data_IF_894616515740
#
_entry.id   IF_894616515740
#
_cell.length_a   1.000
_cell.length_b   1.000
_cell.length_c   1.000
_cell.angle_alpha   90.00
_cell.angle_beta   90.00
_cell.angle_gamma   90.00
#
_symmetry.space_group_name_H-M   'P 1'
#
loop_
_entity.id
_entity.type
_entity.pdbx_description
1 polymer ?
#
# COMPACT_ATOMS: atom_id res chain seq x y z
N UNK A 1 -6.90 30.61 -2.27
CA UNK A 1 -6.20 30.29 -3.01
C UNK A 1 -4.65 30.31 -2.70
N UNK A 2 -4.44 31.22 -1.65
CA UNK A 2 -2.49 31.14 -0.85
C UNK A 2 -2.01 30.11 0.06
N UNK A 3 -2.68 29.30 0.17
CA UNK A 3 -2.63 28.25 0.71
C UNK A 3 -1.63 27.42 0.60
N UNK A 4 -0.48 26.75 1.27
CA UNK A 4 0.04 25.51 0.93
C UNK A 4 -0.35 23.83 1.10
N UNK A 5 -0.83 23.39 0.32
CA UNK A 5 -1.25 21.71 0.45
C UNK A 5 -0.17 20.92 0.65
N UNK A 6 0.53 20.32 1.46
CA UNK A 6 0.65 18.88 1.71
C UNK A 6 0.49 17.76 1.34
N UNK A 7 1.16 16.78 0.76
CA UNK A 7 0.51 15.55 0.01
C UNK A 7 1.98 14.79 0.52
N UNK A 8 1.31 13.47 1.83
CA UNK A 8 2.15 12.51 2.57
C UNK A 8 3.06 13.23 3.29
N UNK A 9 3.28 12.79 4.46
CA UNK A 9 4.07 13.08 5.77
C UNK A 9 5.20 12.06 5.94
N UNK A 10 5.68 11.39 5.64
CA UNK A 10 6.91 10.79 5.65
C UNK A 10 6.81 10.10 7.17
N UNK A 11 7.79 8.67 7.38
CA UNK A 11 7.75 7.82 8.47
C UNK A 11 7.55 9.02 10.17
N UNK A 12 7.15 8.08 10.55
CA UNK A 12 7.07 8.40 12.06
C UNK A 12 8.16 8.55 12.99
N UNK A 13 9.25 9.16 12.60
CA UNK A 13 10.28 9.44 13.25
C UNK A 13 10.97 10.19 13.88
N UNK A 14 12.32 10.96 14.24
CA UNK A 14 13.02 11.60 14.74
C UNK A 14 13.64 12.65 13.40
N UNK A 15 14.52 11.50 12.95
CA UNK A 15 14.85 12.31 11.72
C UNK A 15 14.21 13.09 10.91
N UNK A 16 12.92 12.38 10.35
CA UNK A 16 11.77 12.80 9.49
C UNK A 16 11.41 14.23 9.70
N UNK A 17 10.99 14.06 11.42
CA UNK A 17 10.62 15.31 11.95
C UNK A 17 11.89 16.15 11.97
N UNK A 18 12.83 15.81 11.95
CA UNK A 18 13.78 17.19 11.69
C UNK A 18 14.21 17.43 10.30
N UNK A 19 13.84 16.95 9.49
CA UNK A 19 14.18 17.63 7.93
C UNK A 19 12.49 18.11 7.48
N UNK A 20 11.48 18.21 8.24
CA UNK A 20 10.47 19.02 8.25
C UNK A 20 10.75 19.99 9.12
N UNK A 21 11.26 20.20 9.98
CA UNK A 21 11.56 21.19 10.51
C UNK A 21 12.55 22.65 9.63
N UNK A 22 13.96 21.61 8.75
CA UNK A 22 14.32 22.21 7.88
C UNK A 22 13.45 22.64 6.62
N UNK A 23 12.38 22.24 6.50
CA UNK A 23 11.82 22.68 5.29
C UNK A 23 10.47 23.61 5.37
N UNK A 24 10.63 23.38 6.73
CA UNK A 24 9.59 24.39 7.66
C UNK A 24 10.17 26.11 7.86
N UNK A 25 11.33 25.76 8.07
CA UNK A 25 12.31 26.78 8.22
C UNK A 25 13.19 27.43 6.96
N UNK A 26 12.89 26.89 6.14
CA UNK A 26 13.61 27.21 5.21
C UNK A 26 12.84 27.20 3.34
N UNK A 27 12.87 26.42 2.78
CA UNK A 27 12.11 27.00 1.26
C UNK A 27 10.68 26.80 1.98
N UNK A 28 9.64 26.69 2.34
CA UNK A 28 8.85 26.81 2.88
C UNK A 28 8.10 28.06 4.06
N UNK A 29 9.12 28.56 4.33
CA UNK A 29 9.11 29.79 5.46
C UNK A 29 8.07 30.78 5.09
N UNK A 30 7.09 31.36 5.80
CA UNK A 30 6.44 31.98 5.35
C UNK A 30 4.89 31.71 4.56
N UNK A 31 5.23 30.53 4.12
CA UNK A 31 3.96 30.01 3.04
C UNK A 31 3.06 29.52 4.64
N UNK A 32 1.37 29.62 3.96
CA UNK A 32 0.49 29.61 4.99
C UNK A 32 0.15 27.78 4.25
N UNK A 33 0.24 26.66 5.93
CA UNK A 33 -0.28 26.10 5.56
C UNK A 33 -2.10 25.48 5.25
N UNK A 34 -2.26 25.13 4.82
CA UNK A 34 -4.21 25.02 4.39
C UNK A 34 -4.58 23.81 4.78
N UNK A 35 -3.77 22.63 4.55
CA UNK A 35 -4.22 21.00 4.64
C UNK A 35 -2.85 19.87 4.49
N UNK A 36 -3.48 19.14 4.91
CA UNK A 36 -2.53 17.64 4.64
C UNK A 36 -3.27 17.07 4.07
N UNK A 37 -2.97 16.42 3.20
CA UNK A 37 -3.56 15.12 1.84
C UNK A 37 -2.79 14.09 2.45
N UNK A 38 -3.09 12.93 3.28
CA UNK A 38 -2.28 11.24 2.99
C UNK A 38 -2.98 10.55 1.91
N UNK A 39 -2.18 10.35 1.04
CA UNK A 39 -2.84 9.03 0.01
C UNK A 39 -2.77 7.62 0.33
N UNK A 40 -2.67 7.20 1.07
CA UNK A 40 -2.59 6.00 1.68
C UNK A 40 -1.73 5.77 3.32
N UNK A 41 -2.47 5.17 3.78
CA UNK A 41 -2.31 4.23 5.50
C UNK A 41 -0.76 4.16 5.59
N UNK A 42 -0.11 4.27 4.79
CA UNK A 42 1.14 3.24 5.41
C UNK A 42 2.19 4.25 6.12
N UNK A 43 3.17 3.75 6.50
CA UNK A 43 4.02 4.47 7.57
C UNK A 43 4.53 5.76 6.87
N UNK A 44 5.27 5.60 5.94
CA UNK A 44 5.81 6.49 4.71
C UNK A 44 5.42 7.96 4.23
N UNK A 45 3.84 7.53 4.52
CA UNK A 45 2.88 8.39 3.84
C UNK A 45 1.92 9.10 5.02
N UNK A 46 1.87 8.25 6.22
CA UNK A 46 0.44 8.34 7.19
C UNK A 46 1.66 9.05 8.57
N UNK A 47 3.09 8.63 8.59
CA UNK A 47 3.57 8.71 9.96
C UNK A 47 3.78 9.80 10.52
N UNK A 48 4.03 10.78 9.97
CA UNK A 48 3.90 12.06 10.28
C UNK A 48 2.87 12.89 10.79
N UNK A 49 1.84 12.14 9.79
CA UNK A 49 0.51 13.07 9.65
C UNK A 49 -0.12 13.75 10.43
N UNK A 50 -0.47 13.58 12.26
CA UNK A 50 -0.71 14.16 13.38
C UNK A 50 -0.14 15.30 13.76
N UNK A 51 1.56 14.92 14.08
CA UNK A 51 2.71 15.46 14.28
C UNK A 51 2.28 16.73 13.26
N UNK A 52 2.22 16.63 12.01
CA UNK A 52 1.85 18.04 11.34
C UNK A 52 1.23 18.93 11.49
N UNK A 53 -0.37 18.01 11.51
CA UNK A 53 -1.63 18.76 11.45
C UNK A 53 -1.73 19.44 12.69
N UNK A 54 -0.73 18.89 13.63
CA UNK A 54 -0.79 19.93 15.05
C UNK A 54 0.08 20.98 14.67
N UNK A 55 1.33 20.94 14.35
CA UNK A 55 2.65 21.63 14.36
C UNK A 55 2.06 22.76 13.01
N UNK A 56 1.27 22.54 11.93
CA UNK A 56 0.71 23.22 10.99
C UNK A 56 -0.69 24.03 11.49
N UNK A 57 -1.32 23.32 12.66
CA UNK A 57 -2.64 23.56 12.79
C UNK A 57 -3.98 23.45 11.68
N UNK A 58 -3.23 22.08 10.49
CA UNK A 58 -4.41 22.09 9.82
C UNK A 58 -5.04 20.90 10.01
N UNK A 59 -6.28 19.95 8.82
CA UNK A 59 -6.55 19.00 9.02
C UNK A 59 -6.30 17.90 8.06
N UNK A 60 -6.02 16.90 8.33
CA UNK A 60 -6.23 15.72 7.67
C UNK A 60 -6.94 15.55 6.51
N UNK A 61 -6.75 15.08 5.19
CA UNK A 61 -7.25 14.83 4.06
C UNK A 61 -7.18 13.43 3.93
N UNK A 62 -8.06 12.64 3.69
CA UNK A 62 -7.45 11.35 3.45
C UNK A 62 -8.97 10.30 3.11
N UNK A 63 -9.06 9.31 2.03
CA UNK A 63 -10.30 8.74 2.62
C UNK A 63 -10.57 7.48 3.31
N UNK A 64 -11.89 7.13 3.49
CA UNK A 64 -12.42 7.07 4.97
C UNK A 64 -11.71 5.51 5.11
N UNK A 65 -11.48 4.53 4.40
CA UNK A 65 -10.81 3.25 4.46
C UNK A 65 -9.46 3.83 4.59
N UNK A 66 -8.92 4.20 4.41
CA UNK A 66 -7.07 4.58 4.99
C UNK A 66 -6.66 4.73 6.00
N UNK A 67 -7.89 6.01 6.63
CA UNK A 67 -7.90 6.56 7.61
C UNK A 67 -8.23 5.88 8.76
N UNK A 68 -9.35 5.05 8.57
CA UNK A 68 -9.96 3.73 9.25
C UNK A 68 -8.85 2.48 9.74
N UNK A 69 -8.19 1.97 8.49
CA UNK A 69 -7.21 1.16 9.00
C UNK A 69 -6.53 1.71 9.23
N UNK A 70 -5.26 2.84 8.78
CA UNK A 70 -4.39 2.84 9.60
C UNK A 70 -5.04 3.18 11.15
N UNK A 71 -5.88 3.93 11.33
CA UNK A 71 -6.39 4.29 13.11
C UNK A 71 -6.34 2.65 13.63
N UNK A 72 -7.07 1.85 13.20
CA UNK A 72 -7.20 0.21 13.18
C UNK A 72 -5.65 0.19 13.67
N UNK A 73 -5.12 0.03 12.97
CA UNK A 73 -3.23 -0.39 13.23
C UNK A 73 -2.44 -0.01 14.01
N UNK A 74 -2.77 1.36 13.80
CA UNK A 74 -1.87 2.19 15.20
C UNK A 74 -2.92 2.02 16.21
N UNK A 75 -4.07 1.92 17.26
CA UNK A 75 -4.42 1.93 18.33
C UNK A 75 -4.58 0.45 18.34
N UNK A 76 -4.14 -0.50 17.69
CA UNK A 76 -4.10 -2.14 18.00
C UNK A 76 -2.75 -2.12 18.99
N UNK A 77 -2.84 -3.05 20.29
CA UNK A 77 -1.46 -3.00 20.97
C UNK A 77 -1.95 -5.04 21.58
N UNK A 78 -2.58 -5.19 20.89
CA UNK A 78 -3.69 -6.30 22.03
C UNK A 78 -2.47 -8.03 21.94
N UNK A 79 -2.96 -8.53 22.78
CA UNK A 79 -2.27 -10.14 22.82
C UNK A 79 -2.94 -10.29 21.36
N UNK A 80 -3.94 -10.12 21.50
CA UNK A 80 -4.97 -10.82 20.05
C UNK A 80 -4.37 -10.55 18.78
N UNK A 81 -4.00 -9.20 18.91
CA UNK A 81 -3.43 -8.93 17.53
C UNK A 81 -2.47 -9.81 16.98
N UNK A 82 -1.04 -9.70 18.03
CA UNK A 82 -0.03 -10.51 18.16
C UNK A 82 -0.25 -12.39 17.88
N UNK A 83 -1.01 -12.66 18.38
CA UNK A 83 -1.73 -14.39 18.04
C UNK A 83 -2.35 -14.45 16.77
N UNK A 84 -3.02 -13.38 16.51
CA UNK A 84 -3.79 -13.35 14.71
C UNK A 84 -2.39 -13.42 13.55
N UNK A 85 -1.86 -12.53 13.77
CA UNK A 85 -0.14 -12.31 12.89
C UNK A 85 0.56 -14.01 13.06
N UNK A 86 0.61 -14.78 14.19
CA UNK A 86 1.03 -15.99 14.92
C UNK A 86 0.44 -17.13 14.03
N UNK A 87 -0.71 -17.20 13.91
CA UNK A 87 -1.76 -18.14 13.58
C UNK A 87 -2.01 -18.06 12.13
N UNK A 88 -1.82 -16.62 11.57
CA UNK A 88 -2.34 -16.55 10.21
C UNK A 88 -0.50 -16.87 9.54
N UNK A 89 0.35 -16.21 9.77
CA UNK A 89 1.48 -16.85 9.34
C UNK A 89 1.92 -18.34 9.94
N UNK A 90 1.34 -19.14 10.85
CA UNK A 90 1.48 -20.46 10.79
C UNK A 90 0.57 -21.53 9.52
N UNK A 91 -0.52 -21.29 9.58
CA UNK A 91 -1.33 -21.27 8.63
C UNK A 91 -1.02 -21.48 6.85
N UNK A 92 0.56 -20.22 6.82
CA UNK A 92 0.86 -20.12 5.55
C UNK A 92 2.40 -21.34 5.68
N UNK A 93 2.65 -21.99 6.65
CA UNK A 93 3.77 -22.86 7.01
C UNK A 93 5.36 -22.62 7.61
N UNK A 94 4.88 -21.13 8.36
CA UNK A 94 6.18 -20.47 8.74
C UNK A 94 6.56 -21.33 9.83
N UNK A 95 7.92 -22.08 9.99
CA UNK A 95 8.54 -22.53 10.88
C UNK A 95 8.54 -21.95 12.61
N UNK A 96 8.96 -22.84 13.35
CA UNK A 96 9.09 -22.04 14.87
C UNK A 96 9.83 -20.80 14.76
N UNK A 97 11.35 -20.65 14.62
CA UNK A 97 12.01 -19.48 14.07
C UNK A 97 11.13 -18.45 13.79
N UNK A 98 10.88 -18.48 12.35
CA UNK A 98 10.09 -17.51 12.24
C UNK A 98 8.54 -16.91 12.37
N UNK A 99 8.17 -17.69 13.07
CA UNK A 99 7.08 -17.56 14.13
C UNK A 99 7.19 -17.31 15.02
N UNK A 100 8.25 -17.07 16.12
CA UNK A 100 9.13 -16.48 16.84
C UNK A 100 9.31 -14.70 16.52
N UNK A 101 10.19 -15.00 15.43
CA UNK A 101 10.66 -13.35 14.57
C UNK A 101 9.38 -12.68 14.08
N UNK A 102 7.59 -13.50 14.09
CA UNK A 102 6.29 -12.46 14.00
C UNK A 102 5.89 -12.10 15.32
N UNK A 103 6.24 -12.98 16.41
CA UNK A 103 5.92 -12.67 18.16
C UNK A 103 6.35 -11.53 18.76
N UNK A 104 7.92 -11.27 18.24
CA UNK A 104 8.62 -10.67 18.58
C UNK A 104 8.74 -9.06 18.07
N UNK A 105 8.15 -8.73 17.00
CA UNK A 105 7.90 -8.30 16.09
C UNK A 105 7.21 -7.23 16.75
N UNK A 106 5.95 -7.59 17.38
CA UNK A 106 4.48 -7.65 17.87
C UNK A 106 3.51 -6.24 16.65
N UNK A 107 3.56 -5.32 16.69
CA UNK A 107 2.63 -3.99 15.78
C UNK A 107 3.92 -3.08 15.10
N UNK A 108 4.29 -3.30 14.41
CA UNK A 108 5.73 -2.23 14.09
C UNK A 108 5.08 -1.10 13.28
N UNK A 109 3.44 -1.28 12.51
CA UNK A 109 2.88 -0.64 11.98
C UNK A 109 2.24 0.95 13.19
N UNK A 110 2.31 0.29 14.38
CA UNK A 110 2.31 1.45 15.20
C UNK A 110 3.43 1.97 15.94
N UNK A 111 4.68 1.53 16.08
CA UNK A 111 6.43 1.84 16.15
C UNK A 111 6.68 2.96 15.16
N UNK A 112 6.18 2.98 14.07
CA UNK A 112 6.58 4.54 13.02
C UNK A 112 5.04 4.90 12.61
N UNK A 113 4.90 5.01 13.26
CA UNK A 113 3.26 6.20 13.15
C UNK A 113 3.64 7.52 14.47
N UNK A 114 3.61 8.09 14.55
CA UNK A 114 4.06 9.28 15.48
C UNK A 114 2.27 9.20 16.03
N UNK A 115 1.51 9.76 15.58
CA UNK A 115 0.16 10.08 15.76
C UNK A 115 -0.94 10.11 14.54
N UNK A 116 -1.97 9.47 14.61
CA UNK A 116 -2.78 9.23 13.37
C UNK A 116 -3.90 10.58 13.91
N UNK A 117 -4.20 11.59 13.17
CA UNK A 117 -5.46 12.57 13.95
C UNK A 117 -6.69 11.94 13.80
N UNK A 118 -7.38 12.29 14.89
CA UNK A 118 -8.66 11.91 15.02
C UNK A 118 -9.74 12.56 14.55
N UNK A 119 -9.53 13.37 13.83
CA UNK A 119 -10.53 14.42 12.59
C UNK A 119 -9.97 13.92 11.27
N UNK A 120 -11.07 13.43 10.98
CA UNK A 120 -10.61 13.46 9.04
C UNK A 120 -11.95 14.39 7.91
N UNK A 121 -10.86 14.93 7.47
CA UNK A 121 -11.83 15.50 6.16
C UNK A 121 -11.60 14.19 5.05
N UNK A 122 -12.80 13.21 5.02
CA UNK A 122 -13.03 12.59 3.89
C UNK A 122 -13.26 13.20 2.56
N UNK A 123 -12.41 12.51 1.53
CA UNK A 123 -12.34 12.42 0.38
C UNK A 123 -12.65 10.99 -0.20
N UNK A 124 -13.20 10.80 -1.59
CA UNK A 124 -13.89 9.78 -2.35
C UNK A 124 -13.72 9.72 -3.69
N UNK A 125 -13.37 8.76 -4.38
CA UNK A 125 -13.06 8.79 -5.61
C UNK A 125 -14.82 9.74 -6.69
N UNK A 126 -14.19 10.01 -7.24
CA UNK A 126 -14.93 11.60 -8.16
C UNK A 126 -14.95 12.80 -7.27
N UNK A 127 -14.41 12.61 -5.87
CA UNK A 127 -14.60 14.04 -5.51
C UNK A 127 -13.57 15.34 -6.19
N UNK A 128 -13.49 16.42 -6.26
CA UNK A 128 -13.05 17.34 -6.61
C UNK A 128 -12.36 18.11 -5.24
N UNK A 129 -11.13 18.47 -5.54
CA UNK A 129 -10.33 19.44 -4.68
C UNK A 129 -9.94 20.42 -5.04
N UNK A 130 -10.25 21.58 -4.86
CA UNK A 130 -9.56 23.11 -4.90
C UNK A 130 -8.53 23.52 -4.36
N UNK A 131 -6.87 23.17 -5.11
CA UNK A 131 -5.46 23.80 -4.83
C UNK A 131 -4.90 24.35 -5.64
N UNK A 132 -4.41 25.42 -5.21
CA UNK A 132 -3.61 26.60 -6.10
C UNK A 132 -4.55 26.74 -7.33
N UNK A 133 -5.94 27.14 -7.04
CA UNK A 133 -6.93 27.48 -8.39
C UNK A 133 -7.18 26.50 -9.24
N UNK A 134 -6.43 25.29 -9.02
CA UNK A 134 -7.15 24.55 -10.00
C UNK A 134 -7.96 23.21 -9.27
N UNK A 135 -8.41 22.70 -10.42
CA UNK A 135 -9.08 21.07 -9.42
C UNK A 135 -8.75 20.21 -9.76
N UNK A 136 -8.09 19.15 -8.80
CA UNK A 136 -7.68 17.68 -8.00
C UNK A 136 -8.86 16.72 -8.25
N UNK A 137 -9.15 16.52 -8.93
CA UNK A 137 -9.81 15.14 -9.04
C UNK A 137 -9.46 13.75 -7.85
N UNK A 138 -9.83 13.31 -6.99
CA UNK A 138 -9.32 12.12 -6.53
C UNK A 138 -10.01 10.85 -7.14
N UNK A 139 -9.05 10.11 -7.80
CA UNK A 139 -9.28 8.56 -8.61
C UNK A 139 -8.39 7.83 -8.08
N UNK A 140 -10.06 6.60 -6.53
CA UNK A 140 -9.59 5.90 -5.81
C UNK A 140 -8.43 4.30 -6.36
N UNK A 141 -7.12 4.46 -6.24
CA UNK A 141 -6.65 3.36 -6.37
C UNK A 141 -7.01 2.18 -6.01
N UNK A 142 -6.43 1.00 -5.74
CA UNK A 142 -6.78 -0.21 -5.07
C UNK A 142 -5.65 -1.53 -5.20
N UNK A 143 -5.62 -2.84 -3.90
CA UNK A 143 -4.94 -4.16 -4.07
C UNK A 143 -3.63 -3.33 -3.31
N UNK A 144 -3.12 -2.35 -3.30
CA UNK A 144 -2.07 -1.87 -2.82
C UNK A 144 -2.35 -1.46 -1.41
N UNK A 145 -3.36 -0.68 -1.13
CA UNK A 145 -3.84 0.01 0.17
C UNK A 145 -5.80 0.01 -0.15
N UNK A 146 -6.40 -0.20 0.92
CA UNK A 146 -7.73 -0.29 1.02
C UNK A 146 -8.66 0.71 0.27
N UNK A 147 -8.36 2.34 -0.03
CA UNK A 147 -8.71 3.21 -0.96
C UNK A 147 -7.34 4.37 -1.12
N UNK A 148 -6.55 3.82 -1.77
CA UNK A 148 -5.82 4.73 -2.07
C UNK A 148 -6.17 5.84 -3.06
N UNK A 149 -5.73 7.34 -2.50
CA UNK A 149 -5.79 8.36 -3.19
C UNK A 149 -5.11 9.02 -4.38
N UNK A 150 -5.00 8.51 -5.50
CA UNK A 150 -4.61 9.29 -6.64
C UNK A 150 -5.08 10.49 -6.57
N UNK A 151 -4.23 11.56 -7.26
CA UNK A 151 -5.03 12.73 -7.22
C UNK A 151 -4.75 13.60 -8.75
N UNK A 152 -5.95 13.60 -9.40
CA UNK A 152 -5.62 14.02 -11.02
C UNK A 152 -5.94 15.26 -11.17
N UNK A 153 -4.94 16.35 -12.11
CA UNK A 153 -5.20 17.78 -12.08
C UNK A 153 -5.56 17.67 -13.76
N UNK A 154 -6.60 17.44 -14.26
CA UNK A 154 -7.04 17.98 -15.94
C UNK A 154 -5.85 19.20 -16.56
N UNK A 155 -6.25 20.19 -15.77
CA UNK A 155 -6.20 21.42 -16.48
C UNK A 155 -4.22 21.80 -16.79
N UNK A 156 -3.77 20.78 -15.62
CA UNK A 156 -1.99 20.81 -15.58
C UNK A 156 -1.34 19.25 -15.85
N UNK A 157 -2.68 18.31 -16.71
CA UNK A 157 -2.02 17.31 -16.91
C UNK A 157 -0.99 16.93 -16.44
N UNK A 158 -1.66 16.92 -14.53
CA UNK A 158 -0.39 15.97 -13.55
C UNK A 158 -1.41 15.04 -12.65
N UNK A 159 -0.68 14.23 -12.30
CA UNK A 159 -1.19 12.88 -11.31
C UNK A 159 0.05 12.72 -10.48
N UNK A 160 -0.54 13.21 -9.57
CA UNK A 160 0.27 12.60 -7.97
C UNK A 160 -0.38 10.81 -7.90
N UNK A 161 0.53 9.87 -8.64
CA UNK A 161 0.36 8.62 -8.44
C UNK A 161 0.24 7.83 -6.96
N UNK A 162 1.06 8.42 -5.79
CA UNK A 162 1.41 7.77 -4.89
C UNK A 162 1.94 6.45 -4.88
N UNK A 163 1.69 5.27 -4.58
CA UNK A 163 2.11 4.39 -4.66
C UNK A 163 1.44 3.46 -5.70
N UNK A 164 0.33 3.68 -6.58
CA UNK A 164 -0.36 3.13 -7.25
C UNK A 164 0.16 2.73 -8.63
N UNK A 165 1.25 3.98 -8.98
CA UNK A 165 1.98 3.71 -10.56
C UNK A 165 3.42 4.32 -9.60
N UNK A 166 4.61 3.11 -9.78
CA UNK A 166 5.53 3.84 -9.36
C UNK A 166 7.11 3.56 -10.69
N UNK A 167 7.81 4.10 -10.83
CA UNK A 167 8.49 4.48 -12.23
C UNK A 167 9.19 2.77 -12.50
N UNK A 168 9.89 2.31 -11.67
CA UNK A 168 10.90 1.29 -11.51
C UNK A 168 10.54 0.37 -10.76
N UNK A 169 9.67 0.40 -9.76
CA UNK A 169 9.24 -0.87 -9.13
C UNK A 169 7.97 -1.43 -9.09
N UNK A 170 7.49 -2.43 -8.79
CA UNK A 170 6.08 -3.14 -8.98
C UNK A 170 5.39 -2.46 -7.08
N UNK A 171 4.68 -1.34 -7.42
CA UNK A 171 4.21 -1.50 -5.77
C UNK A 171 3.50 -3.05 -5.70
N UNK A 172 3.98 -2.79 -3.98
CA UNK A 172 3.03 -4.07 -3.38
C UNK A 172 1.68 -4.46 -3.23
N UNK A 173 1.11 -5.20 -3.74
CA UNK A 173 0.01 -6.14 -3.29
C UNK A 173 -0.23 -7.47 -2.39
N UNK A 174 -0.78 -7.21 -1.42
CA UNK A 174 -0.62 -8.29 -0.20
C UNK A 174 -1.64 -8.92 -0.05
N UNK A 175 -1.82 -10.05 0.70
CA UNK A 175 -2.79 -10.33 1.02
C UNK A 175 -2.11 -10.17 2.92
N UNK A 176 -3.03 -9.95 4.09
CA UNK A 176 -2.14 -9.16 5.15
C UNK A 176 -3.16 -10.31 6.28
N UNK A 177 -2.80 -10.44 7.38
CA UNK A 177 -3.36 -11.35 8.59
C UNK A 177 -4.80 -10.53 9.24
N UNK A 178 -5.32 -9.36 8.93
CA UNK A 178 -6.41 -8.57 9.14
C UNK A 178 -7.76 -8.65 7.88
N UNK A 179 -6.96 -9.18 6.86
CA UNK A 179 -7.82 -9.81 5.95
C UNK A 179 -7.56 -10.58 4.91
N UNK A 180 -7.25 -12.04 5.48
CA UNK A 180 -6.86 -13.29 5.33
C UNK A 180 -7.20 -14.00 4.32
N UNK A 181 -8.57 -13.11 3.62
CA UNK A 181 -9.04 -14.01 2.33
C UNK A 181 -9.25 -12.42 1.00
N UNK A 182 -8.46 -11.44 1.33
CA UNK A 182 -8.64 -10.94 0.42
C UNK A 182 -8.14 -11.03 -0.86
N UNK A 183 -8.56 -10.31 -1.67
CA UNK A 183 -8.17 -10.71 -3.06
C UNK A 183 -7.66 -9.28 -3.96
N UNK A 184 -6.25 -8.80 -3.32
CA UNK A 184 -6.48 -7.63 -3.37
C UNK A 184 -5.70 -7.29 -5.17
N UNK A 185 -5.38 -8.92 -5.99
CA UNK A 185 -4.22 -8.15 -6.98
C UNK A 185 -6.07 -7.63 -8.09
N UNK A 186 -6.80 -8.30 -8.13
CA UNK A 186 -8.18 -7.39 -9.09
C UNK A 186 -8.46 -5.93 -8.91
N UNK A 187 -8.65 -5.82 -7.51
CA UNK A 187 -8.93 -4.22 -7.25
C UNK A 187 -7.14 -3.56 -7.74
N UNK A 188 -6.61 -4.12 -7.66
CA UNK A 188 -5.08 -3.30 -8.22
C UNK A 188 -4.82 -3.38 -9.55
N UNK A 189 -5.47 -4.34 -10.21
CA UNK A 189 -5.36 -4.33 -11.79
C UNK A 189 -6.40 -3.50 -12.68
N UNK A 190 -7.74 -2.81 -11.67
CA UNK A 190 -9.12 -2.46 -11.96
C UNK A 190 -8.92 -1.13 -12.32
N UNK A 191 -7.85 -0.96 -10.71
CA UNK A 191 -7.19 0.81 -10.54
C UNK A 191 -6.31 1.00 -11.75
N UNK A 192 -5.54 0.03 -12.18
CA UNK A 192 -4.61 0.51 -13.23
C UNK A 192 -5.14 0.64 -14.67
N UNK A 193 -6.30 0.16 -14.80
CA UNK A 193 -7.45 0.27 -15.97
C UNK A 193 -7.80 1.25 -15.98
N UNK A 194 -8.54 2.27 -14.28
CA UNK A 194 -9.23 2.98 -14.24
C UNK A 194 -7.98 4.47 -15.03
N UNK A 195 -6.90 4.55 -14.14
CA UNK A 195 -5.47 4.97 -14.48
C UNK A 195 -5.22 5.32 -16.05
N UNK A 196 -5.17 4.17 -17.22
CA UNK A 196 -5.10 4.03 -18.04
C UNK A 196 -5.82 4.90 -18.68
N UNK A 197 -7.28 5.50 -18.48
CA UNK A 197 -7.88 6.35 -19.23
C UNK A 197 -7.66 7.97 -19.21
N UNK A 198 -6.66 8.18 -18.48
CA UNK A 198 -5.72 9.40 -18.61
C UNK A 198 -5.19 9.81 -19.23
N UNK A 199 -4.63 11.07 -20.10
CA UNK A 199 -4.39 11.21 -21.28
C UNK A 199 -2.59 10.61 -21.64
N UNK A 200 -2.34 10.13 -22.36
CA UNK A 200 -1.08 9.91 -22.78
C UNK A 200 0.16 10.47 -21.79
N UNK A 201 0.23 11.94 -22.22
CA UNK A 201 1.29 12.58 -22.06
C UNK A 201 0.87 12.85 -20.34
N UNK A 202 0.37 12.54 -19.81
CA UNK A 202 0.38 12.77 -18.17
C UNK A 202 1.51 12.85 -17.78
N UNK A 203 1.60 13.94 -16.62
CA UNK A 203 2.90 13.84 -15.66
C UNK A 203 2.51 13.19 -14.77
N UNK A 204 3.58 12.28 -14.31
CA UNK A 204 3.01 11.25 -13.19
C UNK A 204 4.26 11.58 -11.91
N UNK A 205 3.59 12.09 -10.90
CA UNK A 205 4.42 12.18 -9.65
C UNK A 205 3.88 11.18 -8.45
N UNK A 206 5.11 10.00 -8.77
CA UNK A 206 5.00 8.67 -7.95
C UNK A 206 5.58 9.57 -6.39
N UNK A 207 5.28 8.57 -5.73
CA UNK A 207 5.99 8.59 -3.63
C UNK A 207 7.22 8.36 -3.95
N UNK A 208 7.72 7.09 -5.12
CA UNK A 208 9.10 6.80 -5.02
C UNK A 208 9.79 6.73 -6.41
N UNK A 209 10.61 6.95 -6.44
CA UNK A 209 11.38 7.18 -8.12
C UNK A 209 11.55 8.79 -8.62
N UNK A 210 11.60 9.11 -9.39
CA UNK A 210 11.86 10.23 -10.40
C UNK A 210 10.86 10.94 -10.69
N UNK A 211 9.74 12.12 -11.44
CA UNK A 211 8.69 12.32 -11.98
C UNK A 211 8.81 12.32 -13.37
N UNK A 212 8.10 11.05 -13.68
CA UNK A 212 7.77 11.00 -15.13
C UNK A 212 6.67 10.99 -15.91
N UNK A 213 6.73 11.03 -17.71
CA UNK A 213 5.39 11.00 -18.60
C UNK A 213 5.78 9.17 -18.96
N UNK A 214 4.60 9.32 -19.60
CA UNK A 214 4.50 7.46 -20.70
C UNK A 214 3.83 6.86 -19.38
N UNK A 215 2.74 7.12 -18.92
CA UNK A 215 1.70 6.33 -17.93
C UNK A 215 1.01 5.15 -18.29
N UNK A 216 0.88 5.34 -19.43
CA UNK A 216 0.18 4.27 -20.55
C UNK A 216 1.34 2.56 -20.19
N UNK A 217 2.41 3.50 -21.08
CA UNK A 217 3.21 2.30 -21.08
C UNK A 217 3.85 1.52 -20.00
N UNK A 218 3.82 2.36 -18.35
CA UNK A 218 4.09 2.01 -17.66
C UNK A 218 3.09 1.53 -16.77
N UNK A 219 2.16 1.75 -17.57
CA UNK A 219 0.84 0.45 -17.10
C UNK A 219 0.60 -0.64 -17.50
N UNK A 220 0.84 -1.02 -18.57
CA UNK A 220 0.54 -1.89 -19.75
C UNK A 220 2.12 -2.46 -19.34
N UNK A 221 3.20 -2.48 -18.87
CA UNK A 221 4.22 -3.26 -18.14
C UNK A 221 3.79 -4.06 -16.63
N UNK A 222 3.14 -2.93 -16.09
CA UNK A 222 2.70 -3.55 -14.51
C UNK A 222 1.34 -4.85 -14.85
N UNK A 223 0.49 -4.72 -15.81
CA UNK A 223 -0.34 -5.28 -16.79
C UNK A 223 0.84 -7.09 -16.62
N UNK A 224 1.82 -6.62 -17.69
CA UNK A 224 2.33 -7.41 -18.03
C UNK A 224 3.32 -8.67 -17.22
N UNK A 225 3.52 -7.56 -16.53
CA UNK A 225 4.78 -8.26 -15.27
C UNK A 225 3.40 -9.47 -14.45
N UNK A 226 2.27 -8.55 -13.76
CA UNK A 226 1.47 -9.28 -13.23
C UNK A 226 1.04 -10.67 -14.22
N UNK A 227 1.03 -10.55 -15.45
CA UNK A 227 0.26 -11.28 -15.86
C UNK A 227 1.69 -13.23 -16.19
N UNK A 228 2.55 -12.75 -16.35
CA UNK A 228 4.00 -13.12 -16.30
C UNK A 228 3.39 -13.82 -14.69
N UNK A 229 3.87 -13.21 -13.68
CA UNK A 229 3.72 -13.41 -12.32
C UNK A 229 2.81 -14.89 -12.17
N UNK A 230 1.29 -14.57 -12.54
CA UNK A 230 0.19 -15.45 -12.16
C UNK A 230 0.91 -16.87 -13.24
N UNK A 231 1.55 -16.65 -14.25
CA UNK A 231 1.86 -17.77 -15.07
C UNK A 231 2.74 -18.79 -14.12
N UNK A 232 3.76 -18.02 -13.65
CA UNK A 232 4.83 -18.27 -13.03
C UNK A 232 4.02 -19.60 -11.44
N UNK A 233 3.08 -18.03 -11.07
CA UNK A 233 2.47 -18.55 -10.04
C UNK A 233 1.61 -20.20 -10.42
N UNK A 234 0.84 -19.94 -10.98
CA UNK A 234 0.32 -21.77 -11.61
C UNK A 234 1.19 -22.56 -11.75
N UNK A 235 2.39 -22.33 -12.94
CA UNK A 235 2.95 -23.29 -12.89
C UNK A 235 3.85 -24.05 -11.71
N UNK A 236 4.19 -23.07 -10.65
CA UNK A 236 4.68 -23.27 -9.09
C UNK A 236 3.45 -24.52 -8.26
N UNK A 237 2.43 -24.29 -8.44
CA UNK A 237 1.05 -25.22 -8.51
C UNK A 237 0.99 -26.44 -9.05
N UNK A 238 1.67 -27.58 -7.86
CA UNK A 238 2.08 -28.91 -8.58
C UNK A 238 0.47 -29.73 -8.05
N UNK A 239 0.87 -30.99 -7.94
CA UNK A 239 0.11 -31.87 -7.37
C UNK A 239 -0.56 -31.12 -5.58
N UNK A 240 0.08 -30.82 -5.26
CA UNK A 240 -0.29 -30.24 -4.10
C UNK A 240 1.23 -29.42 -3.09
N UNK A 241 0.94 -27.91 -2.83
CA UNK A 241 2.43 -27.14 -2.21
C UNK A 241 1.80 -26.04 -1.46
N UNK A 242 2.80 -25.85 -0.43
CA UNK A 242 2.60 -24.62 0.21
C UNK A 242 2.51 -23.00 -0.45
N UNK A 243 2.05 -22.50 0.12
CA UNK A 243 2.62 -21.16 0.14
C UNK A 243 4.08 -20.33 -0.34
N UNK A 244 4.71 -21.12 0.60
CA UNK A 244 6.23 -20.70 0.78
C UNK A 244 6.91 -21.57 -0.46
N UNK A 245 6.28 -23.05 -0.86
CA UNK A 245 6.89 -23.33 -2.03
C UNK A 245 6.75 -22.42 -3.18
N UNK A 246 5.80 -22.06 -3.24
CA UNK A 246 5.31 -21.01 -4.31
C UNK A 246 6.20 -20.02 -4.65
N UNK A 247 6.25 -19.12 -3.50
CA UNK A 247 7.00 -18.12 -2.76
C UNK A 247 8.82 -18.49 -3.37
N UNK A 248 9.08 -19.25 -3.48
CA UNK A 248 10.98 -20.10 -3.49
C UNK A 248 10.69 -19.74 -5.22
N UNK A 249 9.71 -20.16 -5.62
CA UNK A 249 9.80 -20.16 -7.54
C UNK A 249 9.63 -18.49 -7.93
N UNK A 250 8.86 -17.96 -7.23
CA UNK A 250 8.87 -16.61 -7.41
C UNK A 250 10.02 -15.59 -6.84
N UNK A 251 10.49 -15.63 -6.12
CA UNK A 251 11.96 -14.95 -5.41
C UNK A 251 12.72 -15.96 -5.27
N UNK A 252 13.47 -15.82 -5.78
CA UNK A 252 14.84 -16.45 -6.15
C UNK A 252 16.27 -16.33 -5.64
N UNK A 253 15.80 -14.98 -4.58
CA UNK A 253 17.18 -14.34 -3.74
C UNK A 253 16.68 -14.68 -2.52
N UNK A 254 18.01 -14.93 -1.43
CA UNK A 254 17.30 -14.65 -0.30
C UNK A 254 16.80 -13.42 0.07
N UNK A 255 16.21 -13.52 1.17
CA UNK A 255 14.86 -12.79 1.50
C UNK A 255 15.50 -12.51 3.13
N UNK A 256 15.34 -11.16 3.91
CA UNK A 256 15.54 -10.55 4.98
C UNK A 256 14.33 -11.32 5.51
N UNK A 257 14.11 -11.22 7.00
CA UNK A 257 12.86 -10.51 8.00
C UNK A 257 11.41 -9.91 7.24
N UNK A 258 11.62 -9.10 6.80
CA UNK A 258 10.97 -8.27 6.53
C UNK A 258 10.51 -8.26 4.89
N UNK A 259 11.51 -8.27 3.92
CA UNK A 259 11.09 -9.16 2.55
C UNK A 259 10.65 -10.18 2.37
N UNK A 260 10.82 -11.58 3.54
CA UNK A 260 9.86 -12.34 3.42
C UNK A 260 8.35 -12.38 3.79
N UNK A 261 8.18 -11.12 4.24
CA UNK A 261 6.59 -10.90 4.54
C UNK A 261 6.28 -10.31 3.38
N UNK A 262 6.85 -9.23 3.00
CA UNK A 262 6.00 -8.86 1.76
C UNK A 262 6.20 -9.63 0.68
N UNK A 263 7.03 -10.52 0.43
CA UNK A 263 7.12 -11.48 -0.52
C UNK A 263 5.98 -12.87 -0.50
N UNK A 264 5.98 -13.15 1.04
CA UNK A 264 4.46 -14.06 1.02
C UNK A 264 3.38 -13.35 0.84
N UNK A 265 2.73 -12.20 1.34
CA UNK A 265 1.99 -11.44 1.08
C UNK A 265 1.66 -11.17 -0.80
N UNK A 266 2.48 -11.17 -1.44
CA UNK A 266 2.42 -10.66 -2.57
C UNK A 266 2.37 -12.13 -3.33
N UNK A 267 2.41 -13.28 -2.80
CA UNK A 267 2.62 -14.88 -3.07
C UNK A 267 1.04 -15.32 -3.05
N UNK A 268 0.54 -14.62 -1.93
CA UNK A 268 -0.74 -15.00 -1.77
C UNK A 268 -1.72 -14.15 -2.75
N UNK A 269 -1.58 -13.08 -2.51
CA UNK A 269 -2.19 -12.27 -3.80
C UNK A 269 -2.60 -12.96 -5.34
N UNK A 270 -1.45 -13.49 -5.34
CA UNK A 270 -1.36 -14.16 -7.01
C UNK A 270 -2.78 -15.42 -6.50
N UNK A 271 -1.96 -16.14 -5.87
CA UNK A 271 -2.73 -17.34 -5.55
C UNK A 271 -4.10 -17.42 -5.37
N UNK A 272 -4.13 -16.07 -4.71
CA UNK A 272 -6.22 -15.65 -4.49
C UNK A 272 -6.77 -15.23 -5.61
N UNK A 273 -6.11 -15.03 -6.64
CA UNK A 273 -5.99 -14.42 -7.95
C UNK A 273 -6.88 -15.53 -8.77
N UNK A 274 -5.61 -16.47 -8.94
CA UNK A 274 -6.20 -17.90 -9.29
C UNK A 274 -7.03 -18.66 -9.04
N UNK A 275 -6.98 -18.81 -7.42
CA UNK A 275 -8.46 -19.14 -6.78
C UNK A 275 -9.74 -18.63 -7.23
N UNK A 276 -9.66 -17.22 -6.88
CA UNK A 276 -11.01 -16.61 -7.93
C UNK A 276 -11.50 -16.90 -9.13
N UNK A 277 -10.17 -17.33 -10.00
CA UNK A 277 -10.92 -17.69 -11.47
C UNK A 277 -10.85 -19.54 -10.96
N UNK A 278 -10.86 -20.05 -10.28
CA UNK A 278 -11.22 -21.45 -10.03
C UNK A 278 -10.04 -22.39 -10.86
N UNK A 279 -8.57 -21.97 -11.05
CA UNK A 279 -7.24 -22.55 -11.51
C UNK A 279 -6.50 -23.19 -10.74
N UNK A 280 -6.71 -22.44 -9.44
CA UNK A 280 -6.08 -22.89 -8.08
C UNK A 280 -7.26 -23.71 -6.92
N UNK A 281 -7.16 -24.33 -6.18
CA UNK A 281 -7.97 -24.99 -5.12
C UNK A 281 -7.05 -24.77 -3.80
N UNK A 282 -7.19 -24.11 -2.79
CA UNK A 282 -6.98 -24.20 -1.37
C UNK A 282 -7.13 -25.54 -0.49
N UNK A 283 -6.39 -26.16 -0.19
CA UNK A 283 -6.87 -26.95 1.32
C UNK A 283 -6.06 -26.84 2.95
N UNK A 284 -7.07 -27.06 3.78
CA UNK A 284 -6.22 -27.32 5.04
C UNK A 284 -5.75 -29.27 4.54
N UNK A 285 -4.36 -29.01 5.30
CA UNK A 285 -3.67 -29.88 5.40
C UNK A 285 -3.65 -30.45 7.09
N UNK A 286 -3.51 -31.58 7.12
CA UNK A 286 -3.51 -32.29 8.67
C UNK A 286 -2.72 -31.81 9.55
N UNK A 287 -1.72 -30.97 8.92
CA UNK A 287 -0.62 -30.00 9.90
C UNK A 287 -1.38 -28.58 10.26
N UNK A 288 -2.73 -28.29 9.67
CA UNK A 288 -3.46 -27.03 9.61
C UNK A 288 -2.29 -25.53 8.87
N UNK A 289 -1.83 -26.11 7.88
CA UNK A 289 -1.05 -25.43 6.67
C UNK A 289 -2.35 -25.27 5.47
N UNK A 290 -2.29 -24.13 4.60
CA UNK A 290 -2.77 -24.23 3.43
C UNK A 290 -1.80 -24.69 2.47
N UNK A 291 -2.27 -25.25 1.71
CA UNK A 291 -1.83 -26.19 0.46
C UNK A 291 -2.80 -25.83 -0.75
N UNK A 292 -1.82 -25.96 -2.18
CA UNK A 292 -2.41 -24.99 -3.06
C UNK A 292 -2.35 -25.73 -4.22
N UNK A 293 -3.40 -26.79 -4.79
CA UNK A 293 -2.75 -27.43 -6.32
C UNK A 293 -3.79 -26.60 -7.44
N UNK A 294 -3.67 -27.07 -8.94
CA UNK A 294 -4.24 -26.80 -9.42
C UNK A 294 -5.53 -27.35 -9.97
N UNK A 295 -6.33 -26.81 -10.04
CA UNK A 295 -8.21 -26.59 -9.98
C UNK A 295 -7.90 -28.11 -11.42
#
# INVERSE_FOLDING_TARGET
EDGLTLVDSGLGNDETKALWEVLLAGPLAGRRPSRLIATHFHPDHMGLSGWLCQRLGVELTASLREWLFGRMLWLEDSEEFTANQVAYYRRIGFDAEQLEGVRSRGNTYRSRIDVIPVRLVGIRHGDDLRIGGRSWRMIEGGGHSPEHACLYCAEAGVLISGDQVLPRISPIVGVWPQQPEAEPLSLFLDALTRLRELPADTLVLPSHGLPFRGLHTRIDELLAHHAERLERTLSACGDEVTALDVLRVLFKRELDAHQMGFATGETLAHLHHLMKKGEVLRQLGGDGIWRYRRG
#
